data_IF_037985182408
#
_entry.id   IF_037985182408
#
_cell.length_a   1.000
_cell.length_b   1.000
_cell.length_c   1.000
_cell.angle_alpha   90.00
_cell.angle_beta   90.00
_cell.angle_gamma   90.00
#
_symmetry.space_group_name_H-M   'P 1'
#
loop_
_entity.id
_entity.type
_entity.pdbx_description
1 polymer ?
#
# COMPACT_ATOMS: atom_id res chain seq x y z
N UNK A 1 -29.02 -14.86 7.28
CA UNK A 1 -29.16 -14.78 8.26
C UNK A 1 -29.27 -13.11 8.62
N UNK A 2 -29.48 -12.31 9.77
CA UNK A 2 -29.50 -10.83 9.81
C UNK A 2 -28.07 -10.05 9.87
N UNK A 3 -27.24 -11.07 10.65
CA UNK A 3 -25.72 -10.83 10.39
C UNK A 3 -25.25 -10.68 9.27
N UNK A 4 -25.18 -11.57 8.25
CA UNK A 4 -25.00 -11.86 6.87
C UNK A 4 -24.92 -10.73 6.12
N UNK A 5 -27.11 -10.25 6.26
CA UNK A 5 -27.15 -9.29 5.65
C UNK A 5 -26.86 -7.52 5.75
N UNK A 6 -26.04 -7.34 7.02
CA UNK A 6 -25.70 -6.65 7.08
C UNK A 6 -24.09 -6.80 7.17
N UNK A 7 -23.63 -7.25 6.65
CA UNK A 7 -22.30 -7.22 6.03
C UNK A 7 -22.26 -7.20 5.04
N UNK A 8 -23.04 -7.59 4.18
CA UNK A 8 -23.19 -7.30 2.41
C UNK A 8 -23.77 -5.83 2.30
N UNK A 9 -24.36 -5.24 3.36
CA UNK A 9 -24.61 -3.75 3.47
C UNK A 9 -23.53 -2.95 3.57
N UNK A 10 -22.55 -3.74 4.45
CA UNK A 10 -21.04 -2.79 4.67
C UNK A 10 -20.07 -2.76 3.33
N UNK A 11 -20.73 -3.77 3.30
CA UNK A 11 -19.51 -4.07 1.13
C UNK A 11 -20.11 -2.84 0.55
N UNK A 12 -21.82 -3.29 0.51
CA UNK A 12 -21.72 -2.75 -0.79
C UNK A 12 -21.89 -1.29 -0.53
N UNK A 13 -22.27 -0.88 0.71
CA UNK A 13 -21.90 1.03 0.94
C UNK A 13 -20.52 1.35 0.71
N UNK A 14 -19.37 -0.04 0.96
CA UNK A 14 -18.04 0.59 0.90
C UNK A 14 -17.40 0.25 -0.80
N UNK A 15 -18.01 -0.29 -1.75
CA UNK A 15 -18.30 -0.31 -3.07
C UNK A 15 -19.06 1.06 -3.33
N UNK A 16 -19.59 1.45 -3.56
CA UNK A 16 -20.36 2.90 -3.76
C UNK A 16 -19.44 3.54 -3.41
N UNK A 17 -19.26 3.83 -2.23
CA UNK A 17 -18.21 4.88 -1.31
C UNK A 17 -16.86 4.94 -2.09
N UNK A 18 -16.22 3.88 -2.22
CA UNK A 18 -15.29 4.05 -3.56
C UNK A 18 -15.46 4.30 -4.86
N UNK A 19 -16.72 3.78 -5.59
CA UNK A 19 -16.83 4.68 -6.93
C UNK A 19 -17.11 5.93 -7.02
N UNK A 20 -17.90 6.41 -6.05
CA UNK A 20 -18.21 7.71 -5.42
C UNK A 20 -17.12 8.38 -5.56
N UNK A 21 -15.87 8.15 -4.90
CA UNK A 21 -14.06 8.77 -4.55
C UNK A 21 -13.63 8.52 -5.96
N UNK A 22 -13.45 7.76 -6.92
CA UNK A 22 -13.18 7.77 -8.08
C UNK A 22 -13.78 8.47 -8.88
N UNK A 23 -15.43 8.45 -8.90
CA UNK A 23 -16.11 9.81 -9.61
C UNK A 23 -16.23 10.86 -9.25
N UNK A 24 -16.28 11.94 -9.96
CA UNK A 24 -16.29 13.63 -9.36
C UNK A 24 -17.28 13.73 -8.46
N UNK A 25 -17.98 12.82 -7.62
CA UNK A 25 -18.53 13.12 -6.53
C UNK A 25 -18.03 12.27 -4.90
N UNK A 26 -16.79 13.11 -4.85
CA UNK A 26 -15.82 12.85 -3.79
C UNK A 26 -16.30 12.76 -2.13
N UNK A 27 -16.93 13.77 -2.16
CA UNK A 27 -18.03 14.18 -1.24
C UNK A 27 -18.93 13.19 -0.70
N UNK A 28 -19.69 12.83 -1.40
CA UNK A 28 -20.84 11.86 -1.26
C UNK A 28 -20.04 10.48 -1.37
N UNK A 29 -19.01 9.95 -1.83
CA UNK A 29 -18.31 8.63 -1.17
C UNK A 29 -17.28 9.00 -0.04
N UNK A 30 -17.41 9.96 0.53
CA UNK A 30 -16.75 10.18 1.91
C UNK A 30 -17.86 9.76 3.06
N UNK A 31 -18.62 10.36 2.54
CA UNK A 31 -20.29 9.89 3.85
C UNK A 31 -20.24 8.52 3.98
N UNK A 32 -20.49 7.75 2.62
CA UNK A 32 -20.32 6.46 2.67
C UNK A 32 -19.47 5.57 3.40
N UNK A 33 -18.28 5.73 3.17
CA UNK A 33 -16.98 5.12 4.08
C UNK A 33 -17.20 5.73 5.22
N UNK A 34 -17.55 7.03 6.06
CA UNK A 34 -17.51 7.42 7.23
C UNK A 34 -18.76 6.70 7.78
N UNK A 35 -19.65 6.62 7.43
CA UNK A 35 -21.12 6.10 7.90
C UNK A 35 -20.47 4.70 8.50
N UNK A 36 -19.98 3.77 7.19
CA UNK A 36 -19.72 2.47 7.90
C UNK A 36 -18.65 2.40 8.91
N UNK A 37 -17.24 3.37 8.89
CA UNK A 37 -16.61 3.47 10.04
C UNK A 37 -17.25 3.56 11.32
N UNK A 38 -18.19 4.64 11.45
CA UNK A 38 -19.23 4.82 12.59
C UNK A 38 -19.86 2.94 12.87
N UNK A 39 -20.49 2.80 11.90
CA UNK A 39 -21.17 1.42 12.40
C UNK A 39 -20.22 0.47 12.94
N UNK A 40 -19.29 0.45 12.60
CA UNK A 40 -18.13 -0.97 12.80
C UNK A 40 -16.91 -0.23 13.53
N UNK A 41 -17.08 0.74 14.60
CA UNK A 41 -15.78 1.61 14.89
C UNK A 41 -15.44 0.73 16.50
N UNK A 42 -16.61 -0.61 17.07
CA UNK A 42 -16.60 -1.17 17.99
C UNK A 42 -15.63 -2.23 18.01
N UNK A 43 -15.84 -3.11 17.22
CA UNK A 43 -15.96 -4.38 16.45
C UNK A 43 -14.74 -3.92 15.09
N UNK A 44 -13.81 -2.80 15.13
CA UNK A 44 -12.61 -2.96 14.23
C UNK A 44 -11.75 -3.93 13.49
N UNK A 45 -11.44 -4.91 14.86
CA UNK A 45 -10.51 -5.94 15.05
C UNK A 45 -11.02 -7.33 14.52
N UNK A 46 -12.67 -7.35 14.89
CA UNK A 46 -12.75 -8.68 14.39
C UNK A 46 -12.71 -9.19 12.95
N UNK A 47 -12.34 -10.81 13.10
CA UNK A 47 -11.84 -11.48 11.55
C UNK A 47 -12.22 -10.64 10.91
N UNK A 48 -13.93 -10.82 10.68
CA UNK A 48 -14.51 -10.35 9.53
C UNK A 48 -14.39 -8.91 9.08
N UNK A 49 -14.29 -8.27 9.89
CA UNK A 49 -14.45 -6.83 9.72
C UNK A 49 -13.29 -6.07 9.43
N UNK A 50 -11.59 -6.65 10.26
CA UNK A 50 -10.58 -6.07 9.97
C UNK A 50 -9.60 -5.62 8.81
N UNK A 51 -10.00 -6.44 7.82
CA UNK A 51 -9.90 -6.40 6.17
C UNK A 51 -10.79 -5.41 5.73
N UNK A 52 -12.14 -5.33 5.93
CA UNK A 52 -12.82 -4.35 5.42
C UNK A 52 -12.31 -2.79 6.54
N UNK A 53 -12.21 -2.62 7.66
CA UNK A 53 -11.49 -1.43 8.49
C UNK A 53 -10.80 -1.06 7.54
N UNK A 54 -9.32 -2.13 7.72
CA UNK A 54 -7.99 -1.54 6.79
C UNK A 54 -7.96 -0.90 5.38
N UNK A 55 -8.83 -1.58 4.53
CA UNK A 55 -8.93 -1.04 2.96
C UNK A 55 -10.04 0.30 3.50
N UNK A 56 -10.81 0.31 4.44
CA UNK A 56 -11.84 1.65 4.55
C UNK A 56 -10.82 3.22 5.52
N UNK A 57 -10.03 2.29 5.96
CA UNK A 57 -8.83 3.66 6.05
C UNK A 57 -7.67 3.81 4.84
N UNK A 58 -7.45 3.10 4.14
CA UNK A 58 -6.84 3.16 3.36
C UNK A 58 -7.80 4.16 2.36
N UNK A 59 -8.55 3.66 1.78
CA UNK A 59 -9.54 5.16 0.70
C UNK A 59 -9.89 5.96 1.69
N UNK A 60 -9.98 6.09 2.72
CA UNK A 60 -10.11 7.67 3.44
C UNK A 60 -8.45 8.35 3.34
N UNK A 61 -7.56 7.94 3.64
CA UNK A 61 -6.63 8.24 3.41
C UNK A 61 -6.12 9.05 2.28
N UNK A 62 -6.59 8.43 0.98
CA UNK A 62 -6.44 8.76 -0.33
C UNK A 62 -7.27 10.04 -0.38
N UNK A 63 -8.86 10.05 -0.39
CA UNK A 63 -9.93 11.37 -0.11
C UNK A 63 -9.11 12.34 0.92
N UNK A 64 -8.63 11.99 2.20
CA UNK A 64 -8.40 13.38 2.72
C UNK A 64 -7.11 13.90 2.07
N UNK A 65 -5.75 13.15 2.00
CA UNK A 65 -4.93 13.36 0.61
C UNK A 65 -5.82 14.19 -0.25
N UNK A 66 -6.44 14.01 -0.98
CA UNK A 66 -6.92 14.88 -2.09
C UNK A 66 -7.11 16.23 -1.73
N UNK A 67 -8.12 16.29 -0.72
CA UNK A 67 -8.62 17.55 -0.19
C UNK A 67 -6.89 18.17 0.63
N UNK A 68 -5.91 17.75 0.51
CA UNK A 68 -5.06 18.06 0.84
C UNK A 68 -5.15 18.35 2.81
N UNK A 69 -5.97 17.68 3.61
CA UNK A 69 -6.13 17.43 4.91
C UNK A 69 -4.96 16.80 5.32
N UNK A 70 -3.87 16.47 4.96
CA UNK A 70 -2.74 15.94 5.12
C UNK A 70 -2.00 15.00 7.21
N UNK A 71 -2.63 16.51 7.93
CA UNK A 71 -2.78 15.66 9.29
C UNK A 71 -4.17 15.02 9.64
N UNK A 72 -4.88 15.09 9.45
CA UNK A 72 -6.26 13.92 9.33
C UNK A 72 -5.86 12.96 8.30
N UNK A 73 -5.14 12.33 7.68
CA UNK A 73 -4.74 11.87 6.88
C UNK A 73 -3.79 11.03 7.87
N UNK A 74 -2.50 11.68 8.22
CA UNK A 74 -1.53 11.10 9.18
C UNK A 74 -2.21 10.43 10.27
N UNK A 75 -3.17 11.21 10.84
CA UNK A 75 -4.22 10.30 12.31
C UNK A 75 -4.82 8.90 11.55
N UNK A 76 -5.27 9.12 10.29
CA UNK A 76 -5.86 7.83 9.92
C UNK A 76 -4.59 6.31 9.67
N UNK A 77 -3.90 7.08 8.93
CA UNK A 77 -2.73 5.88 9.19
C UNK A 77 -2.23 5.43 10.54
N UNK A 78 -2.13 6.20 11.45
CA UNK A 78 -2.10 5.63 12.74
C UNK A 78 -2.97 4.61 12.96
N UNK A 79 -4.55 4.99 12.90
CA UNK A 79 -5.56 4.26 13.43
C UNK A 79 -5.63 2.68 12.36
N UNK A 80 -5.10 2.65 11.31
CA UNK A 80 -4.93 1.71 10.71
C UNK A 80 -3.31 0.56 10.98
N UNK A 81 -2.31 1.07 11.62
CA UNK A 81 -2.00 1.04 12.32
C UNK A 81 -1.82 -0.11 13.54
N UNK A 82 -2.34 0.68 14.26
CA UNK A 82 -3.18 0.23 15.70
C UNK A 82 -3.91 -1.23 15.34
N UNK A 83 -4.88 -0.75 14.60
CA UNK A 83 -5.38 -2.03 13.88
C UNK A 83 -4.40 -3.26 13.20
N UNK A 84 -3.86 -3.54 12.21
CA UNK A 84 -2.91 -4.20 12.20
C UNK A 84 -2.11 -4.90 13.13
N UNK A 85 -1.33 -3.91 14.03
CA UNK A 85 -0.97 -4.55 15.67
C UNK A 85 -2.17 -5.36 16.22
N UNK A 86 -3.17 -4.99 16.68
CA UNK A 86 -4.02 -5.66 16.67
C UNK A 86 -4.78 -6.91 16.42
N UNK A 87 -4.48 -6.58 15.36
CA UNK A 87 -5.01 -7.97 14.16
C UNK A 87 -3.65 -9.13 14.16
N UNK A 88 -2.74 -8.70 14.31
CA UNK A 88 -1.54 -9.66 14.34
C UNK A 88 -1.52 -11.81 14.73
N UNK A 89 -2.61 -11.46 15.97
CA UNK A 89 -2.99 -12.88 16.31
C UNK A 89 -4.42 -13.65 15.62
N UNK A 90 -5.27 -12.33 14.56
CA UNK A 90 -6.60 -12.56 14.18
C UNK A 90 -6.08 -13.21 12.88
N UNK A 91 -7.18 -14.24 12.56
CA UNK A 91 -7.07 -14.89 10.92
C UNK A 91 -7.86 -13.91 10.01
N UNK A 92 -7.55 -12.90 9.29
CA UNK A 92 -8.78 -11.94 8.83
C UNK A 92 -9.51 -12.39 7.86
N UNK A 93 -10.73 -12.65 7.58
CA UNK A 93 -11.54 -12.76 6.52
C UNK A 93 -11.22 -11.52 5.19
N UNK A 94 -11.21 -12.29 4.17
CA UNK A 94 -11.31 -11.50 2.80
C UNK A 94 -12.89 -10.79 2.41
N UNK A 95 -13.15 -9.48 1.75
CA UNK A 95 -13.81 -9.25 1.59
C UNK A 95 -14.27 -9.72 0.41
N UNK A 96 -13.95 -10.39 -0.59
CA UNK A 96 -14.47 -11.61 -1.19
C UNK A 96 -15.43 -12.72 -0.42
N UNK A 97 -14.58 -13.33 0.37
CA UNK A 97 -15.73 -14.22 1.28
C UNK A 97 -16.66 -14.05 1.50
N UNK A 98 -16.80 -12.84 2.44
CA UNK A 98 -18.04 -12.15 2.96
C UNK A 98 -19.37 -12.62 1.88
N UNK A 99 -18.94 -12.54 0.22
CA UNK A 99 -19.53 -12.27 -0.94
C UNK A 99 -20.35 -13.69 -1.43
N UNK A 100 -18.84 -14.30 -1.36
CA UNK A 100 -18.94 -15.67 -1.64
C UNK A 100 -18.14 -16.97 -0.87
N UNK A 101 -19.73 -17.38 -0.36
CA UNK A 101 -19.90 -18.32 0.66
C UNK A 101 -19.07 -19.54 0.07
N UNK A 102 -19.33 -19.68 -1.08
CA UNK A 102 -18.55 -21.08 -1.51
C UNK A 102 -16.96 -20.89 -2.00
N UNK A 103 -16.60 -19.62 -1.60
CA UNK A 103 -15.21 -19.66 -1.88
C UNK A 103 -14.19 -20.31 -1.01
N UNK A 104 -13.54 -20.96 -0.98
CA UNK A 104 -12.43 -22.04 -0.61
C UNK A 104 -11.10 -20.80 -0.56
N UNK A 105 -10.77 -20.13 0.09
CA UNK A 105 -9.38 -19.35 0.38
C UNK A 105 -9.17 -20.06 1.76
N UNK A 106 -7.64 -20.27 1.14
CA UNK A 106 -6.55 -21.01 2.05
C UNK A 106 -5.91 -19.56 3.23
N UNK A 107 -6.03 -20.11 4.20
CA UNK A 107 -5.34 -18.97 5.41
C UNK A 107 -4.00 -18.34 4.72
N UNK A 108 -3.40 -18.79 4.43
CA UNK A 108 -1.97 -18.05 4.07
C UNK A 108 -1.99 -17.16 2.78
N UNK A 109 -3.25 -17.29 1.57
CA UNK A 109 -3.55 -16.22 0.95
C UNK A 109 -4.35 -15.41 1.75
N UNK A 110 -5.43 -15.35 2.64
CA UNK A 110 -5.84 -14.68 3.26
C UNK A 110 -5.09 -13.10 4.26
N UNK A 111 -4.05 -14.14 4.45
CA UNK A 111 -2.36 -13.35 5.54
C UNK A 111 -2.40 -12.64 4.55
N UNK A 112 -1.63 -13.13 3.28
CA UNK A 112 -0.91 -12.85 2.20
C UNK A 112 -1.99 -10.91 1.85
N UNK A 113 -3.09 -11.40 1.63
CA UNK A 113 -3.89 -9.92 1.26
C UNK A 113 -3.64 -9.11 1.97
N UNK A 114 -4.21 -9.55 3.48
CA UNK A 114 -4.71 -8.56 4.54
C UNK A 114 -3.14 -7.63 4.80
N UNK A 115 -1.70 -8.41 4.53
CA UNK A 115 -0.22 -8.09 4.44
C UNK A 115 -0.12 -6.62 3.46
N UNK A 116 -0.88 -6.94 2.23
CA UNK A 116 -0.71 -5.96 0.78
C UNK A 116 -1.91 -4.83 1.35
N UNK A 117 -3.10 -5.03 1.86
CA UNK A 117 -3.97 -3.80 2.02
C UNK A 117 -3.04 -2.91 3.21
N UNK A 118 -2.01 -3.73 4.56
CA UNK A 118 -1.35 -2.54 4.83
C UNK A 118 -0.21 -1.98 4.38
N UNK A 119 0.27 -2.75 3.48
CA UNK A 119 1.23 -2.37 3.15
C UNK A 119 1.04 -1.09 2.14
N UNK A 120 0.13 -0.93 1.01
CA UNK A 120 -0.56 0.11 1.27
C UNK A 120 -0.99 1.45 1.70
N UNK A 121 -0.70 1.17 3.28
CA UNK A 121 -0.80 2.20 4.36
C UNK A 121 0.39 2.61 4.26
N UNK A 122 1.69 2.25 4.04
CA UNK A 122 3.16 2.96 4.00
C UNK A 122 3.09 3.61 2.81
N UNK A 123 2.33 3.18 1.50
CA UNK A 123 2.67 3.89 0.57
C UNK A 123 2.25 4.79 0.49
N UNK A 124 0.83 4.90 0.96
CA UNK A 124 -0.05 6.27 0.85
C UNK A 124 0.70 7.36 1.96
N UNK A 125 1.85 6.86 3.46
CA UNK A 125 1.94 7.84 3.83
C UNK A 125 3.56 8.19 2.87
N UNK A 126 3.97 7.35 2.66
CA UNK A 126 5.24 7.75 1.57
C UNK A 126 5.12 9.15 0.96
N UNK A 127 3.64 9.14 0.24
CA UNK A 127 3.41 9.95 -0.72
C UNK A 127 2.69 11.16 0.19
N UNK A 128 2.20 11.12 1.40
CA UNK A 128 1.50 12.34 2.24
C UNK A 128 3.12 13.16 2.57
N UNK A 129 3.86 12.14 3.30
CA UNK A 129 5.14 12.85 3.07
C UNK A 129 5.77 13.72 2.54
N UNK A 130 5.71 13.04 1.07
CA UNK A 130 6.11 13.71 -0.16
C UNK A 130 5.48 15.74 -0.14
N UNK A 131 4.33 15.00 -0.05
CA UNK A 131 3.21 16.29 -0.46
C UNK A 131 3.90 17.27 0.40
N UNK A 132 4.06 16.84 1.99
CA UNK A 132 4.45 18.24 2.65
C UNK A 132 5.71 18.66 2.95
N UNK A 133 6.42 18.21 1.90
CA UNK A 133 8.11 18.34 1.89
C UNK A 133 8.81 17.37 3.27
N UNK A 134 8.31 16.47 3.23
CA UNK A 134 9.33 15.74 4.57
C UNK A 134 9.94 15.11 4.02
N UNK A 135 11.14 14.97 3.30
CA UNK A 135 11.72 13.61 2.39
C UNK A 135 12.14 12.91 3.12
N UNK A 136 12.39 13.34 4.31
CA UNK A 136 12.95 11.91 5.12
C UNK A 136 11.93 10.67 5.92
N UNK A 137 11.06 11.30 6.13
CA UNK A 137 9.34 10.59 6.24
C UNK A 137 9.25 9.86 5.00
N UNK A 138 9.31 10.55 4.22
CA UNK A 138 8.67 9.91 2.45
C UNK A 138 9.45 8.84 2.22
N UNK A 139 10.47 8.79 2.52
CA UNK A 139 11.93 8.12 1.70
C UNK A 139 11.80 6.68 2.69
N UNK A 140 11.74 7.03 4.19
CA UNK A 140 11.63 5.96 5.15
C UNK A 140 10.17 5.21 4.78
N UNK A 141 9.07 5.72 4.49
CA UNK A 141 7.95 4.97 4.37
C UNK A 141 7.98 4.59 2.77
N UNK A 142 8.76 4.61 1.83
CA UNK A 142 9.07 4.16 0.61
C UNK A 142 10.11 2.81 0.74
N UNK A 143 11.42 2.88 1.95
CA UNK A 143 11.98 1.87 2.16
C UNK A 143 11.32 0.37 3.04
N UNK A 144 10.27 1.00 3.60
CA UNK A 144 9.46 0.19 4.79
C UNK A 144 8.21 -0.68 3.88
N UNK A 145 7.74 0.00 2.42
CA UNK A 145 6.64 -0.44 1.32
C UNK A 145 7.93 -1.04 0.56
N UNK A 146 9.09 -1.31 0.40
CA UNK A 146 9.70 -1.93 -0.45
C UNK A 146 10.06 -3.00 0.33
N UNK A 147 10.42 -3.21 1.35
CA UNK A 147 11.15 -4.21 2.28
C UNK A 147 9.88 -5.41 3.02
N UNK A 148 8.49 -4.85 2.84
CA UNK A 148 7.25 -5.36 2.83
C UNK A 148 7.03 -6.11 1.85
N UNK A 149 7.08 -5.71 0.66
CA UNK A 149 7.30 -6.09 -0.95
C UNK A 149 7.97 -7.17 -1.11
N UNK A 150 9.27 -6.59 -0.92
CA UNK A 150 10.51 -8.20 -0.72
C UNK A 150 9.89 -8.98 0.06
N UNK A 151 9.73 -9.26 1.53
CA UNK A 151 9.51 -10.21 2.34
C UNK A 151 8.19 -10.83 1.94
N UNK A 152 7.27 -10.45 1.01
CA UNK A 152 5.71 -11.09 0.19
C UNK A 152 6.25 -11.54 -1.20
N UNK A 153 7.26 -11.46 -1.86
CA UNK A 153 8.26 -12.14 -2.82
C UNK A 153 8.90 -13.23 -2.13
N UNK A 154 9.51 -13.11 -1.23
CA UNK A 154 10.33 -14.29 -1.02
C UNK A 154 9.62 -15.52 -0.88
N UNK A 155 8.08 -15.34 0.37
CA UNK A 155 7.52 -16.07 0.44
C UNK A 155 7.14 -17.18 -0.95
N UNK A 156 7.39 -17.03 -1.79
CA UNK A 156 6.76 -17.63 -3.16
C UNK A 156 5.41 -17.05 -3.73
N UNK A 157 5.19 -15.99 -3.39
CA UNK A 157 4.01 -15.47 -3.18
C UNK A 157 4.22 -14.14 -4.46
N UNK A 158 3.65 -14.62 -5.62
CA UNK A 158 3.98 -13.60 -7.09
C UNK A 158 2.88 -12.71 -7.04
N UNK A 159 1.55 -13.05 -6.65
CA UNK A 159 -0.07 -12.68 -6.92
C UNK A 159 0.38 -11.13 -7.45
N UNK A 160 1.13 -10.13 -5.82
CA UNK A 160 0.52 -8.92 -5.36
C UNK A 160 2.26 -8.22 -5.59
N UNK A 161 3.28 -9.01 -6.34
CA UNK A 161 4.66 -8.33 -6.83
C UNK A 161 4.89 -8.34 -8.37
N UNK A 162 5.33 -6.91 -8.78
CA UNK A 162 5.74 -6.68 -9.88
C UNK A 162 6.94 -6.19 -9.71
N UNK A 163 7.97 -7.02 -10.15
CA UNK A 163 9.65 -6.94 -9.90
C UNK A 163 10.10 -5.49 -10.43
N UNK A 164 9.59 -5.46 -11.73
CA UNK A 164 10.10 -3.70 -12.54
C UNK A 164 9.25 -2.77 -11.57
N UNK A 165 8.41 -2.49 -11.33
CA UNK A 165 7.80 -1.48 -10.63
C UNK A 165 8.67 -1.58 -9.22
N UNK A 166 8.52 -2.72 -8.50
CA UNK A 166 9.66 -2.70 -7.17
C UNK A 166 11.25 -1.99 -7.44
N UNK A 167 11.65 -2.74 -8.47
CA UNK A 167 13.24 -2.21 -8.88
C UNK A 167 13.44 -0.86 -9.45
N UNK A 168 12.12 -0.11 -10.46
CA UNK A 168 12.12 0.92 -10.37
C UNK A 168 12.15 2.48 -9.26
N UNK A 169 11.35 1.47 -8.38
CA UNK A 169 11.31 2.14 -7.05
C UNK A 169 12.07 2.37 -5.94
N UNK A 170 13.04 0.84 -5.83
CA UNK A 170 13.96 0.95 -5.39
C UNK A 170 14.86 1.92 -5.83
N UNK A 171 15.32 1.99 -6.95
CA UNK A 171 16.26 2.96 -7.68
C UNK A 171 16.21 4.40 -7.71
N UNK A 172 14.72 4.55 -7.59
CA UNK A 172 14.13 5.61 -7.73
C UNK A 172 14.52 6.41 -6.04
N UNK A 173 14.25 5.22 -5.13
CA UNK A 173 14.75 5.18 -3.48
C UNK A 173 16.59 5.40 -3.22
N UNK A 174 17.25 5.55 -4.25
CA UNK A 174 18.50 5.67 -3.86
C UNK A 174 19.04 7.50 -4.82
N UNK A 175 18.34 8.13 -5.02
CA UNK A 175 17.90 9.50 -5.00
C UNK A 175 18.48 10.50 -4.15
N UNK A 176 17.05 9.93 -3.07
CA UNK A 176 17.24 10.18 -1.49
C UNK A 176 18.51 10.37 -1.12
N UNK A 177 19.18 9.06 -0.91
CA UNK A 177 20.14 8.50 -0.15
C UNK A 177 21.25 9.43 -0.83
N UNK A 178 21.54 9.81 -2.04
CA UNK A 178 22.45 10.67 -2.85
C UNK A 178 22.28 12.02 -2.31
N UNK A 179 21.31 12.55 -2.30
CA UNK A 179 21.16 14.08 -1.76
C UNK A 179 21.53 14.14 -0.49
N UNK A 180 21.48 13.11 0.04
CA UNK A 180 21.60 13.10 1.44
C UNK A 180 22.72 12.53 1.83
N UNK A 181 24.18 12.31 0.72
CA UNK A 181 25.68 12.25 0.81
C UNK A 181 25.35 10.49 1.26
N UNK A 182 24.27 9.90 1.47
CA UNK A 182 24.55 8.45 2.17
C UNK A 182 24.76 7.51 1.03
N UNK A 183 26.06 7.71 -0.14
CA UNK A 183 26.20 7.28 -0.97
C UNK A 183 26.44 5.44 -0.74
N UNK A 184 26.29 5.02 0.06
CA UNK A 184 26.61 3.26 0.37
C UNK A 184 25.04 2.86 -0.02
N UNK A 185 24.26 3.30 0.75
CA UNK A 185 22.76 3.15 0.73
C UNK A 185 22.38 3.32 -0.57
N UNK A 186 22.27 4.39 -1.09
CA UNK A 186 22.42 5.00 -2.37
C UNK A 186 22.56 3.58 -3.48
N UNK A 187 24.08 3.30 -3.65
CA UNK A 187 25.01 1.99 -3.98
C UNK A 187 24.08 0.63 -4.00
N UNK A 188 23.58 0.67 -2.60
CA UNK A 188 22.70 -0.92 -2.37
C UNK A 188 21.51 -0.97 -3.03
N UNK A 189 20.78 0.24 -2.97
CA UNK A 189 19.22 0.00 -3.30
C UNK A 189 19.50 0.31 -5.57
N UNK A 190 20.82 0.69 -6.10
CA UNK A 190 20.87 0.44 -6.93
C UNK A 190 21.07 -1.29 -7.39
N UNK A 191 22.31 -1.58 -6.87
CA UNK A 191 22.68 -3.33 -7.08
C UNK A 191 21.46 -3.86 -6.62
N UNK A 192 20.29 -3.34 -5.89
CA UNK A 192 18.87 -4.76 -5.26
C UNK A 192 18.36 -4.45 -6.62
N UNK A 193 17.91 -3.52 -6.98
CA UNK A 193 17.16 -2.97 -8.35
C UNK A 193 17.72 -3.96 -9.40
N UNK A 194 19.33 -4.01 -9.79
CA UNK A 194 19.67 -4.60 -11.09
C UNK A 194 19.37 -6.42 -10.77
N UNK A 195 19.66 -6.57 -9.81
CA UNK A 195 19.64 -8.08 -9.08
C UNK A 195 18.26 -8.43 -9.25
N UNK A 196 17.00 -7.28 -9.37
CA UNK A 196 15.72 -7.51 -9.43
C UNK A 196 15.29 -7.47 -10.64
N UNK A 197 15.90 -7.02 -11.68
CA UNK A 197 15.61 -6.56 -13.15
C UNK A 197 16.29 -8.22 -13.88
N UNK A 198 17.22 -8.62 -13.61
CA UNK A 198 17.99 -9.89 -14.17
C UNK A 198 16.83 -10.79 -14.11
N UNK A 199 16.08 -11.08 -13.77
CA UNK A 199 15.31 -12.10 -13.81
C UNK A 199 13.61 -12.10 -14.43
N UNK A 200 13.33 -10.39 -15.00
CA UNK A 200 12.17 -9.81 -16.21
C UNK A 200 12.79 -10.12 -17.38
N UNK A 201 11.53 -11.10 -18.28
CA UNK A 201 11.89 -11.10 -19.21
C UNK A 201 12.01 -9.95 -20.13
N UNK A 202 12.38 -9.86 -21.45
CA UNK A 202 12.53 -8.71 -22.01
C UNK A 202 11.16 -8.48 -22.95
N UNK A 203 10.16 -6.94 -22.79
CA UNK A 203 9.43 -6.50 -23.47
C UNK A 203 9.78 -5.03 -23.48
N UNK A 204 8.97 -4.54 -24.19
CA UNK A 204 8.85 -3.18 -24.23
C UNK A 204 9.03 -2.41 -23.33
N UNK A 205 8.24 -2.18 -22.15
CA UNK A 205 8.21 -1.60 -20.77
C UNK A 205 9.66 -1.65 -20.11
N UNK A 206 10.05 -3.08 -20.34
CA UNK A 206 11.27 -3.15 -19.94
C UNK A 206 12.77 -2.20 -20.58
N UNK A 207 12.45 -1.81 -21.72
CA UNK A 207 13.11 -1.15 -22.35
C UNK A 207 13.06 0.69 -21.86
N UNK A 208 12.24 0.92 -21.75
CA UNK A 208 11.82 2.43 -21.06
C UNK A 208 12.22 2.75 -19.84
N UNK A 209 11.95 1.44 -19.02
CA UNK A 209 12.08 1.55 -17.79
C UNK A 209 14.08 1.55 -16.97
N UNK A 210 14.67 0.57 -18.22
CA UNK A 210 15.86 0.09 -18.10
C UNK A 210 16.23 1.84 -18.65
N UNK A 211 15.93 2.44 -19.49
CA UNK A 211 16.58 3.91 -19.53
C UNK A 211 16.27 4.82 -18.13
N UNK A 212 15.28 4.42 -17.35
CA UNK A 212 15.25 5.12 -16.06
C UNK A 212 15.92 4.43 -15.35
N UNK A 213 16.36 3.51 -15.25
CA UNK A 213 17.40 2.68 -14.43
C UNK A 213 18.53 3.21 -14.63
N UNK A 214 19.25 3.10 -16.30
CA UNK A 214 20.41 3.38 -16.11
C UNK A 214 20.73 5.04 -16.32
N UNK A 215 19.49 6.32 -15.86
CA UNK A 215 20.03 7.31 -15.41
C UNK A 215 20.07 7.62 -13.56
N UNK A 216 19.75 6.82 -12.97
CA UNK A 216 19.49 6.72 -11.88
C UNK A 216 21.26 6.07 -11.39
N UNK A 217 21.67 5.08 -12.34
CA UNK A 217 23.34 4.98 -11.97
C UNK A 217 24.19 5.98 -12.45
N UNK A 218 23.60 6.95 -13.90
CA UNK A 218 24.94 8.05 -14.42
C UNK A 218 24.81 8.80 -13.59
N UNK A 219 23.47 9.20 -12.38
CA UNK A 219 23.19 10.54 -11.13
C UNK A 219 24.42 9.92 -10.54
N UNK A 220 24.16 8.90 -10.13
CA UNK A 220 25.06 8.26 -9.04
C UNK A 220 26.81 8.69 -9.49
N UNK A 221 26.54 7.96 -10.98
CA UNK A 221 28.25 8.37 -10.88
C UNK A 221 28.60 10.01 -10.77
N UNK A 222 28.20 10.71 -11.30
CA UNK A 222 28.21 12.23 -11.22
C UNK A 222 28.36 12.47 -9.88
N UNK A 223 27.97 12.20 -8.79
CA UNK A 223 27.58 12.54 -7.39
C UNK A 223 29.26 12.20 -6.60
N UNK A 224 29.23 10.97 -7.05
CA UNK A 224 31.05 10.63 -6.75
C UNK A 224 32.07 11.48 -7.12
N UNK A 225 31.95 12.71 -8.38
CA UNK A 225 33.01 13.22 -8.88
C UNK A 225 33.25 14.95 -8.33
#
# INVERSE_FOLDING_TARGET
SKKHRYLINLLLDYHIGTICSDTAERGEGELYLRRILTSIEQVLNHSLICSLALNLFNQLLIIRTSYEHYNDAIEIAKRAESLYNQSLLIEPYLLREIINIDLLIQTNDRREEFEQIYTHTFFYLAQIYAKINDKDQSANYCRLTLERQLEMFHQHTKKHFDPLDWATNCATLSQYYMTNHDYATARHCLMCADKMLENVKTNDQLSERTASFKRCWIKYAINLL
#
